data_IF_788201151702
#
_entry.id   IF_788201151702
#
_cell.length_a   1.000
_cell.length_b   1.000
_cell.length_c   1.000
_cell.angle_alpha   90.00
_cell.angle_beta   90.00
_cell.angle_gamma   90.00
#
_symmetry.space_group_name_H-M   'P 1'
#
loop_
_entity.id
_entity.type
_entity.pdbx_description
1 polymer ?
#
# COMPACT_ATOMS: atom_id res chain seq x y z
N UNK A 1 -37.20 27.54 -12.27
CA UNK A 1 -36.70 27.31 -11.21
C UNK A 1 -37.97 26.26 -10.29
N UNK A 2 -36.83 25.01 -9.93
CA UNK A 2 -37.27 23.44 -9.32
C UNK A 2 -36.13 23.37 -8.53
N UNK A 3 -35.76 23.54 -7.05
CA UNK A 3 -34.71 22.61 -6.15
C UNK A 3 -35.27 21.47 -6.13
N UNK A 4 -34.31 20.55 -6.05
CA UNK A 4 -34.77 19.10 -5.29
C UNK A 4 -34.61 19.32 -4.02
N UNK A 5 -35.11 19.02 -3.28
CA UNK A 5 -35.59 18.50 -1.68
C UNK A 5 -34.65 17.48 -1.14
N UNK A 6 -33.36 17.90 -0.54
CA UNK A 6 -32.14 16.65 0.20
C UNK A 6 -33.38 16.19 1.19
N UNK A 7 -34.09 15.45 1.27
CA UNK A 7 -34.46 14.27 2.47
C UNK A 7 -33.42 13.69 3.53
N UNK A 8 -33.13 14.49 4.30
CA UNK A 8 -32.17 13.92 5.34
C UNK A 8 -32.83 12.96 6.21
N UNK A 9 -32.49 11.45 5.98
CA UNK A 9 -32.89 10.70 6.74
C UNK A 9 -32.10 10.39 8.05
N UNK A 10 -32.74 10.45 8.96
CA UNK A 10 -32.18 10.63 10.38
C UNK A 10 -32.27 8.93 10.53
N UNK A 11 -31.30 8.05 10.78
CA UNK A 11 -31.18 7.15 11.32
C UNK A 11 -31.18 6.68 12.50
N UNK A 12 -31.72 5.81 13.28
CA UNK A 12 -32.11 5.69 14.50
C UNK A 12 -31.89 4.63 14.60
N UNK A 13 -31.06 4.07 16.00
CA UNK A 13 -30.01 2.90 16.17
C UNK A 13 -31.75 1.30 16.79
N UNK A 14 -32.84 2.24 16.50
CA UNK A 14 -33.01 0.74 17.16
C UNK A 14 -34.53 0.47 16.68
N UNK A 15 -34.41 0.15 15.23
CA UNK A 15 -35.09 -1.00 14.10
C UNK A 15 -34.61 -2.29 14.15
N UNK A 16 -35.09 -2.77 14.68
CA UNK A 16 -35.38 -4.21 14.31
C UNK A 16 -35.86 -4.52 12.78
N UNK A 17 -34.97 -4.66 11.56
CA UNK A 17 -35.16 -5.24 10.47
C UNK A 17 -35.50 -4.25 9.40
N UNK A 18 -34.66 -4.05 8.14
CA UNK A 18 -34.61 -3.23 7.08
C UNK A 18 -35.12 -4.22 6.21
N UNK A 19 -36.13 -4.22 5.38
CA UNK A 19 -36.26 -5.03 4.46
C UNK A 19 -35.30 -5.20 2.76
N UNK A 20 -34.72 -5.32 2.63
CA UNK A 20 -33.79 -5.31 1.19
C UNK A 20 -34.75 -5.61 0.11
N UNK A 21 -35.23 -4.80 -0.82
CA UNK A 21 -35.59 -4.94 -1.73
C UNK A 21 -35.64 -3.99 -2.99
N UNK A 22 -34.93 -2.91 -2.57
CA UNK A 22 -34.49 -1.47 -3.61
C UNK A 22 -33.41 -1.11 -3.67
N UNK A 23 -32.63 -1.88 -3.72
CA UNK A 23 -30.95 -1.06 -3.19
C UNK A 23 -29.42 -1.93 -4.50
N UNK A 24 -29.38 -0.86 -5.42
CA UNK A 24 -28.09 -1.42 -6.58
C UNK A 24 -27.34 -1.73 -5.54
N UNK A 25 -26.40 -2.72 -5.93
CA UNK A 25 -25.64 -3.28 -5.23
C UNK A 25 -24.50 -3.12 -5.09
N UNK A 26 -23.86 -1.49 -5.52
CA UNK A 26 -22.74 -0.42 -4.98
C UNK A 26 -23.40 0.00 -3.51
N UNK A 27 -24.65 0.92 -3.01
CA UNK A 27 -24.97 1.03 -2.81
C UNK A 27 -24.76 0.63 -1.18
N UNK A 28 -24.74 -0.89 -0.89
CA UNK A 28 -25.07 -2.12 -0.27
C UNK A 28 -23.25 -1.66 0.38
N UNK A 29 -22.46 -1.75 0.16
CA UNK A 29 -21.06 -1.90 0.43
C UNK A 29 -20.39 -0.73 1.37
N UNK A 30 -21.16 0.64 0.81
CA UNK A 30 -21.07 2.40 1.29
C UNK A 30 -21.51 2.09 2.67
N UNK A 31 -23.17 1.41 2.95
CA UNK A 31 -24.29 1.77 3.89
C UNK A 31 -23.18 0.47 4.95
N UNK A 32 -22.86 -0.52 4.65
CA UNK A 32 -22.86 -1.36 5.32
C UNK A 32 -21.44 -1.17 6.01
N UNK A 33 -19.96 -0.79 5.83
CA UNK A 33 -19.41 0.06 6.31
C UNK A 33 -19.79 1.04 7.26
N UNK A 34 -20.89 2.35 6.89
CA UNK A 34 -20.97 3.05 7.82
C UNK A 34 -21.76 2.52 9.09
N UNK A 35 -22.90 1.58 8.86
CA UNK A 35 -23.39 1.14 9.68
C UNK A 35 -22.54 -0.02 10.83
N UNK A 36 -21.41 -0.56 10.70
CA UNK A 36 -20.73 -0.83 11.58
C UNK A 36 -19.87 0.03 12.48
N UNK A 37 -19.79 1.22 11.86
CA UNK A 37 -19.34 1.87 12.79
C UNK A 37 -20.21 2.82 13.79
N UNK A 38 -21.55 2.58 14.03
CA UNK A 38 -22.13 3.80 14.87
C UNK A 38 -23.12 2.91 15.90
N UNK A 39 -22.68 1.80 15.93
CA UNK A 39 -23.91 0.95 16.35
C UNK A 39 -22.88 -0.19 17.12
N UNK A 40 -22.36 0.09 18.10
CA UNK A 40 -21.24 -0.94 19.10
C UNK A 40 -22.33 -0.67 20.81
N UNK A 41 -22.60 -1.57 21.14
CA UNK A 41 -23.23 -1.51 23.08
C UNK A 41 -22.26 -1.12 23.73
N UNK A 42 -22.30 -0.13 24.27
CA UNK A 42 -21.36 0.43 25.59
C UNK A 42 -22.04 -0.58 26.99
N UNK A 43 -22.01 -1.28 27.05
CA UNK A 43 -22.45 -1.96 28.50
C UNK A 43 -21.54 -1.27 29.71
N UNK A 44 -23.15 -1.50 30.63
CA UNK A 44 -22.75 -0.11 31.95
C UNK A 44 -21.44 -0.87 32.78
N UNK A 45 -21.54 0.34 34.06
CA UNK A 45 -20.41 0.15 35.05
C UNK A 45 -20.61 -0.70 36.20
N UNK A 46 -19.42 -0.67 36.23
CA UNK A 46 -18.78 -1.42 37.81
C UNK A 46 -17.92 -1.51 38.26
N UNK A 47 -17.29 -0.27 39.19
CA UNK A 47 -16.02 0.49 39.94
C UNK A 47 -15.39 -1.31 40.73
N UNK A 48 -14.11 -1.16 40.21
CA UNK A 48 -12.99 -1.18 40.94
C UNK A 48 -11.42 -1.45 40.35
N UNK A 49 -10.39 0.14 40.65
CA UNK A 49 -9.20 -0.48 40.87
C UNK A 49 -8.15 -1.33 40.41
N UNK A 50 -8.23 -0.73 39.05
CA UNK A 50 -7.10 -1.04 37.72
C UNK A 50 -6.53 -0.30 36.39
N UNK A 51 -6.02 1.16 37.12
CA UNK A 51 -5.72 1.95 36.12
C UNK A 51 -4.02 1.80 36.07
N UNK A 52 -3.94 0.65 35.06
CA UNK A 52 -2.01 0.78 34.43
C UNK A 52 -2.60 -0.15 32.95
N UNK A 53 -3.44 -0.43 32.46
CA UNK A 53 -3.57 -1.90 31.32
C UNK A 53 -4.63 -1.57 30.26
N UNK A 54 -5.33 -0.42 30.38
CA UNK A 54 -5.96 -0.74 29.40
C UNK A 54 -5.92 0.82 28.21
N UNK A 55 -4.65 1.50 28.19
CA UNK A 55 -3.96 1.77 26.67
C UNK A 55 -3.98 1.38 25.48
N UNK A 56 -4.26 0.14 25.51
CA UNK A 56 -3.88 -0.38 23.63
C UNK A 56 -4.97 -1.22 23.23
N UNK A 57 -6.25 -0.48 22.63
CA UNK A 57 -7.33 -0.56 22.18
C UNK A 57 -6.77 -0.17 21.02
N UNK A 58 -6.91 -0.43 20.14
CA UNK A 58 -6.15 0.20 18.79
C UNK A 58 -7.35 0.72 18.26
N UNK A 59 -7.45 2.43 18.27
CA UNK A 59 -8.47 3.54 17.68
C UNK A 59 -8.41 3.20 15.86
N UNK A 60 -9.00 2.45 15.38
CA UNK A 60 -9.60 1.93 13.84
C UNK A 60 -9.87 3.37 13.24
N UNK A 61 -10.43 4.56 14.11
CA UNK A 61 -10.97 5.52 13.39
C UNK A 61 -10.20 7.08 13.20
N UNK A 62 -8.85 6.95 13.98
CA UNK A 62 -7.70 7.75 13.36
C UNK A 62 -6.75 7.29 12.81
N UNK A 63 -6.31 7.57 11.59
CA UNK A 63 -5.00 6.78 10.52
C UNK A 63 -3.70 7.57 11.54
N UNK A 64 -3.03 6.79 12.57
CA UNK A 64 -2.10 6.73 13.17
C UNK A 64 -0.72 5.79 12.75
N UNK A 65 -0.12 5.99 12.32
CA UNK A 65 1.03 5.01 12.04
C UNK A 65 2.13 5.16 12.96
N UNK A 66 2.41 4.02 13.52
CA UNK A 66 3.94 3.44 14.31
C UNK A 66 5.30 3.78 13.58
N UNK A 67 6.02 3.83 14.55
CA UNK A 67 7.44 3.79 14.26
C UNK A 67 7.66 2.14 13.37
N UNK A 68 8.26 2.28 12.52
CA UNK A 68 8.52 0.75 11.94
C UNK A 68 10.21 0.48 12.24
N UNK A 69 11.10 -0.95 12.85
CA UNK A 69 11.87 -1.06 12.52
C UNK A 69 12.24 -2.34 11.47
N UNK A 70 13.23 -2.05 11.27
CA UNK A 70 13.62 -2.44 9.92
C UNK A 70 13.40 -4.46 10.38
N UNK A 71 12.82 -5.42 9.13
CA UNK A 71 12.90 -6.92 9.27
C UNK A 71 11.66 -7.19 10.68
N UNK A 72 11.42 -5.92 11.41
CA UNK A 72 9.67 -6.70 12.29
C UNK A 72 8.78 -5.68 11.43
N UNK A 73 7.65 -6.52 11.04
CA UNK A 73 6.45 -5.79 10.38
C UNK A 73 5.89 -5.66 11.93
N UNK A 74 5.30 -4.05 11.92
CA UNK A 74 4.43 -3.78 12.88
C UNK A 74 2.99 -3.58 11.83
N UNK A 75 1.75 -4.79 12.87
CA UNK A 75 0.74 -5.23 12.28
C UNK A 75 -0.10 -4.01 12.16
N UNK A 76 -0.58 -3.26 13.02
CA UNK A 76 -1.25 -2.05 13.09
C UNK A 76 -1.19 -1.15 11.66
N UNK A 77 0.54 -1.17 11.44
CA UNK A 77 0.66 0.19 10.19
C UNK A 77 0.33 -0.77 8.72
N UNK A 78 0.50 -2.38 8.83
CA UNK A 78 -0.10 -3.27 7.65
C UNK A 78 -1.36 -3.01 7.55
N UNK A 79 -2.17 -2.96 8.69
CA UNK A 79 -3.83 -2.82 8.72
C UNK A 79 -3.96 -1.87 7.84
N UNK A 80 -3.27 -0.61 8.24
CA UNK A 80 -3.75 0.60 7.58
C UNK A 80 -2.80 1.21 6.25
N UNK A 81 -2.02 0.46 5.67
CA UNK A 81 -1.40 0.35 4.38
C UNK A 81 -2.45 -0.84 3.30
N UNK A 82 -3.46 -1.80 3.79
CA UNK A 82 -4.13 -2.86 4.07
C UNK A 82 -5.32 -1.94 2.89
N UNK A 83 -5.43 -1.21 4.35
CA UNK A 83 -7.25 -0.37 4.44
C UNK A 83 -6.39 0.52 3.15
N UNK A 84 -5.73 1.85 2.88
CA UNK A 84 -5.75 2.73 2.27
C UNK A 84 -5.26 2.36 0.69
N UNK A 85 -4.98 1.11 0.62
CA UNK A 85 -4.77 0.22 -0.68
C UNK A 85 -5.88 -0.13 -1.20
N UNK A 86 -6.92 -0.54 -0.23
CA UNK A 86 -8.12 -0.84 -0.63
C UNK A 86 -9.29 0.53 -0.83
N UNK A 87 -8.19 1.63 -0.40
CA UNK A 87 -9.13 2.97 -0.75
C UNK A 87 -8.69 3.97 -2.27
N UNK A 88 -7.44 3.12 -2.61
CA UNK A 88 -7.23 3.52 -3.75
C UNK A 88 -8.15 3.37 -4.61
N UNK A 89 -8.63 1.61 -4.48
CA UNK A 89 -10.03 1.99 -5.68
C UNK A 89 -11.10 2.58 -6.03
N UNK A 90 -11.06 3.82 -4.82
CA UNK A 90 -12.80 4.33 -4.69
C UNK A 90 -12.16 6.07 -5.44
N UNK A 91 -13.04 6.43 -6.06
CA UNK A 91 -12.88 7.59 -6.88
C UNK A 91 -12.41 8.90 -5.90
N UNK A 92 -11.71 9.96 -6.51
CA UNK A 92 -10.95 10.89 -5.52
C UNK A 92 -11.82 11.67 -4.49
N UNK A 93 -13.33 11.70 -4.87
CA UNK A 93 -14.33 12.24 -3.56
C UNK A 93 -14.30 11.02 -2.67
N UNK A 94 -14.67 9.85 -3.10
CA UNK A 94 -14.58 8.83 -1.87
C UNK A 94 -13.26 8.56 -0.85
N UNK A 95 -12.43 8.88 -2.06
CA UNK A 95 -11.17 8.65 -0.77
C UNK A 95 -10.93 9.76 -0.03
N UNK A 96 -11.03 11.34 -0.95
CA UNK A 96 -10.47 12.41 0.43
C UNK A 96 -12.02 12.66 1.56
N UNK A 97 -13.07 11.89 1.15
CA UNK A 97 -14.70 11.92 2.33
C UNK A 97 -13.84 10.86 3.29
N UNK A 98 -13.46 9.68 2.71
CA UNK A 98 -13.19 8.77 4.08
C UNK A 98 -11.72 9.33 4.58
N UNK A 99 -11.12 9.88 3.78
CA UNK A 99 -9.34 10.32 4.45
C UNK A 99 -9.94 11.36 5.80
N UNK A 100 -10.57 12.36 5.19
CA UNK A 100 -11.62 13.27 6.32
C UNK A 100 -12.06 12.59 7.50
N UNK A 101 -12.76 11.63 7.28
CA UNK A 101 -13.11 10.94 8.00
C UNK A 101 -12.58 10.21 9.74
N UNK A 102 -11.02 10.02 8.82
CA UNK A 102 -10.35 9.36 9.17
C UNK A 102 -9.10 10.42 9.91
N UNK A 103 -9.67 11.72 10.13
CA UNK A 103 -9.35 12.78 10.66
C UNK A 103 -7.69 13.23 9.52
N UNK A 104 -7.42 12.77 8.71
CA UNK A 104 -6.38 13.16 7.84
C UNK A 104 -6.64 14.80 7.11
N UNK A 105 -6.21 15.34 7.22
CA UNK A 105 -6.16 16.54 6.58
C UNK A 105 -5.92 16.60 4.99
N UNK A 106 -6.89 16.94 4.60
CA UNK A 106 -7.41 17.09 2.76
C UNK A 106 -7.05 18.48 2.06
N UNK A 107 -6.26 19.07 2.58
CA UNK A 107 -5.48 20.37 1.65
C UNK A 107 -4.60 19.73 0.56
N UNK A 108 -4.03 20.92 -0.42
CA UNK A 108 -3.05 20.77 -1.43
C UNK A 108 -1.57 20.51 -0.57
N UNK A 109 -1.55 20.71 0.82
CA UNK A 109 -0.19 19.93 1.51
C UNK A 109 -0.04 18.72 1.81
N UNK A 110 -1.88 18.11 1.83
CA UNK A 110 -1.81 16.96 2.61
C UNK A 110 -1.93 15.98 1.24
N UNK A 111 -3.10 16.27 0.70
CA UNK A 111 -3.18 15.09 0.26
C UNK A 111 -3.06 15.47 -1.52
N UNK A 112 -2.74 14.66 -2.36
CA UNK A 112 -2.56 14.76 -4.11
C UNK A 112 -3.39 13.67 -4.71
N UNK A 113 -4.06 13.59 -5.64
CA UNK A 113 -4.29 12.50 -6.27
C UNK A 113 -3.95 12.46 -7.55
N UNK A 114 -3.29 11.52 -8.22
CA UNK A 114 -2.85 10.99 -9.75
C UNK A 114 -3.28 10.36 -10.52
N UNK A 115 -3.84 10.66 -11.83
CA UNK A 115 -3.99 9.41 -12.76
C UNK A 115 -3.93 10.14 -13.98
N UNK A 116 -3.03 9.07 -14.70
CA UNK A 116 -2.32 9.18 -15.78
C UNK A 116 -2.01 7.95 -16.66
N UNK A 117 -2.55 8.08 -17.65
CA UNK A 117 -2.66 7.01 -18.85
C UNK A 117 -3.61 5.66 -17.67
N UNK A 118 -4.56 6.09 -17.39
CA UNK A 118 -5.30 4.48 -16.90
C UNK A 118 -4.19 4.40 -15.61
N UNK A 119 -3.43 4.96 -15.10
CA UNK A 119 -2.40 4.20 -13.70
C UNK A 119 -2.99 5.47 -12.60
N UNK A 120 -3.25 4.93 -11.70
CA UNK A 120 -3.81 5.90 -10.75
C UNK A 120 -3.26 5.96 -8.70
N UNK A 121 -2.87 6.76 -8.45
CA UNK A 121 -2.24 6.81 -7.24
C UNK A 121 -2.58 8.02 -6.13
N UNK A 122 -2.92 7.86 -4.94
CA UNK A 122 -2.91 9.22 -4.21
C UNK A 122 -2.08 8.83 -3.08
N UNK A 123 -1.58 10.30 -2.72
CA UNK A 123 -1.02 10.80 -1.70
C UNK A 123 -1.14 11.12 -0.53
N UNK A 124 -1.48 10.94 0.87
CA UNK A 124 -2.05 11.56 1.96
C UNK A 124 -0.70 11.82 3.15
N UNK A 125 -0.83 12.75 3.98
CA UNK A 125 -0.05 13.39 4.51
C UNK A 125 -0.63 13.48 5.83
N UNK A 126 0.04 12.75 7.39
CA UNK A 126 -0.59 13.57 8.61
C UNK A 126 0.74 14.20 8.94
N UNK A 127 0.29 15.02 10.60
CA UNK A 127 1.53 15.14 10.88
C UNK A 127 2.61 14.45 11.42
N UNK A 128 2.48 13.47 11.55
CA UNK A 128 3.59 12.04 11.54
C UNK A 128 3.85 11.02 10.58
N UNK A 129 3.58 11.11 9.53
CA UNK A 129 4.01 10.28 8.56
C UNK A 129 2.83 10.66 7.18
N UNK A 130 3.63 9.79 5.93
CA UNK A 130 2.65 10.20 4.69
C UNK A 130 2.29 8.98 4.09
N UNK A 131 1.55 8.83 2.98
CA UNK A 131 1.61 7.66 2.49
C UNK A 131 1.12 7.79 1.44
N UNK A 132 1.72 6.95 0.34
CA UNK A 132 1.78 6.74 -1.22
C UNK A 132 0.92 5.83 -1.54
N UNK A 133 -0.20 5.51 -1.89
CA UNK A 133 -0.90 4.11 -2.26
C UNK A 133 -1.48 4.07 -3.82
N UNK A 134 -0.99 3.29 -4.75
CA UNK A 134 -1.30 2.82 -5.68
C UNK A 134 -2.40 2.08 -5.55
N UNK A 135 -3.25 2.59 -7.03
CA UNK A 135 -4.30 1.30 -7.57
C UNK A 135 -4.18 0.57 -7.68
N UNK A 136 -4.60 -1.00 -8.24
CA UNK A 136 -4.41 -2.08 -8.79
C UNK A 136 -5.77 -1.86 -9.70
N UNK A 137 -5.64 -2.97 -10.50
CA UNK A 137 -7.03 -3.83 -11.34
C UNK A 137 -8.25 -4.08 -10.71
N UNK A 138 -9.18 -4.31 -11.08
CA UNK A 138 -10.47 -4.41 -10.71
C UNK A 138 -10.53 -6.18 -11.23
N UNK A 139 -11.84 -7.00 -10.59
CA UNK A 139 -12.56 -7.71 -10.93
C UNK A 139 -12.54 -8.28 -12.37
N UNK A 140 -12.84 -8.31 -13.55
CA UNK A 140 -12.66 -9.22 -14.63
C UNK A 140 -11.43 -8.70 -15.38
N UNK A 141 -10.93 -7.29 -15.11
CA UNK A 141 -9.07 -6.79 -15.48
C UNK A 141 -8.36 -7.59 -14.56
N UNK A 142 -8.68 -8.52 -13.44
CA UNK A 142 -7.77 -9.02 -12.60
C UNK A 142 -7.08 -10.21 -13.34
N UNK A 143 -7.86 -10.79 -13.50
CA UNK A 143 -7.77 -11.91 -15.09
C UNK A 143 -7.61 -11.69 -15.81
N UNK A 144 -7.30 -10.38 -16.98
CA UNK A 144 -6.68 -10.52 -17.79
C UNK A 144 -5.06 -9.68 -17.66
N UNK A 145 -5.13 -8.55 -16.31
CA UNK A 145 -4.11 -8.32 -15.79
C UNK A 145 -2.65 -9.62 -15.40
N UNK A 146 -3.44 -10.99 -14.46
CA UNK A 146 -2.86 -12.10 -14.72
C UNK A 146 -2.18 -12.63 -15.69
N UNK A 147 -2.95 -12.89 -16.66
CA UNK A 147 -2.06 -13.24 -17.98
C UNK A 147 -1.35 -12.39 -18.94
N UNK A 148 -1.79 -11.19 -18.37
CA UNK A 148 -0.34 -10.22 -19.14
C UNK A 148 0.62 -10.60 -18.28
N UNK A 149 0.10 -10.13 -16.86
CA UNK A 149 1.81 -10.61 -15.73
C UNK A 149 2.49 -11.96 -16.13
N UNK A 150 1.49 -12.68 -16.37
CA UNK A 150 2.15 -14.20 -16.64
C UNK A 150 3.01 -14.24 -17.78
N UNK A 151 2.78 -13.11 -18.79
CA UNK A 151 3.56 -13.34 -20.38
C UNK A 151 5.25 -12.53 -20.38
N UNK A 152 5.67 -12.88 -20.78
CA UNK A 152 7.27 -12.78 -20.92
C UNK A 152 7.89 -11.67 -21.16
N UNK A 153 6.70 -10.38 -21.22
CA UNK A 153 7.23 -9.21 -21.73
C UNK A 153 8.46 -7.94 -20.79
N UNK A 154 9.31 -8.20 -21.11
CA UNK A 154 10.20 -7.40 -20.51
C UNK A 154 11.12 -6.15 -20.81
N UNK A 155 11.16 -5.50 -20.12
CA UNK A 155 12.05 -4.44 -21.12
C UNK A 155 13.57 -4.23 -20.09
N UNK A 156 14.39 -3.72 -20.46
CA UNK A 156 15.61 -2.42 -19.90
C UNK A 156 15.05 -1.47 -19.03
N UNK A 157 15.28 -1.86 -17.52
CA UNK A 157 15.10 -0.71 -16.73
C UNK A 157 16.18 0.16 -16.56
N UNK A 158 16.15 0.79 -15.58
CA UNK A 158 17.77 1.07 -14.71
C UNK A 158 18.34 0.36 -13.90
N UNK A 159 17.93 -0.88 -13.84
CA UNK A 159 18.46 -1.93 -12.71
C UNK A 159 17.48 -3.06 -13.74
N UNK A 160 18.37 -4.42 -14.07
CA UNK A 160 17.74 -5.36 -15.04
C UNK A 160 16.71 -5.07 -15.88
N UNK A 161 16.14 -5.83 -15.91
CA UNK A 161 14.78 -5.90 -16.72
C UNK A 161 13.93 -6.13 -15.74
N UNK A 162 12.43 -5.33 -16.09
CA UNK A 162 11.11 -5.67 -15.78
C UNK A 162 9.99 -5.41 -16.51
N UNK A 163 8.88 -6.23 -16.01
CA UNK A 163 7.96 -6.27 -16.78
C UNK A 163 7.64 -4.78 -17.83
N UNK A 164 7.05 -4.89 -18.72
CA UNK A 164 7.05 -3.83 -19.32
C UNK A 164 5.93 -3.05 -19.30
N UNK A 165 4.61 -3.60 -18.86
CA UNK A 165 3.64 -2.70 -18.68
C UNK A 165 3.55 -2.06 -16.95
N UNK A 166 4.42 -3.23 -15.96
CA UNK A 166 4.59 -2.11 -15.11
C UNK A 166 5.59 -0.66 -15.08
N UNK A 167 6.61 -1.13 -16.19
CA UNK A 167 7.34 0.10 -16.07
C UNK A 167 7.05 1.31 -16.62
N UNK A 168 6.04 0.92 -17.96
CA UNK A 168 5.29 2.04 -18.77
C UNK A 168 4.32 2.76 -17.56
N UNK A 169 3.78 2.12 -17.40
CA UNK A 169 2.72 2.47 -16.07
C UNK A 169 3.75 3.50 -15.08
N UNK A 170 4.59 2.85 -14.49
CA UNK A 170 5.38 3.57 -13.66
C UNK A 170 6.28 5.18 -14.02
N UNK A 171 6.59 4.99 -15.59
CA UNK A 171 7.01 6.15 -15.81
C UNK A 171 6.20 7.21 -16.38
N UNK A 172 4.25 6.31 -16.73
CA UNK A 172 3.25 7.25 -16.82
C UNK A 172 2.81 8.16 -15.66
N UNK A 173 3.52 7.83 -14.35
CA UNK A 173 3.11 8.74 -13.32
C UNK A 173 4.43 9.50 -12.75
N UNK A 174 5.24 9.05 -13.03
CA UNK A 174 6.78 9.50 -13.29
C UNK A 174 7.26 10.92 -14.09
N UNK A 175 6.53 11.01 -14.87
CA UNK A 175 6.40 12.14 -15.87
C UNK A 175 6.65 13.73 -15.27
N UNK A 176 7.36 14.26 -16.52
CA UNK A 176 7.79 15.90 -15.70
C UNK A 176 6.92 16.69 -15.11
N UNK A 177 6.76 17.01 -13.92
CA UNK A 177 5.88 18.02 -13.29
C UNK A 177 4.77 16.66 -12.48
N UNK A 178 5.05 15.16 -12.57
CA UNK A 178 4.32 14.10 -11.67
C UNK A 178 4.67 14.18 -10.69
N UNK A 179 4.25 12.69 -10.23
CA UNK A 179 4.46 11.60 -9.08
C UNK A 179 6.04 12.15 -8.66
N UNK A 180 7.25 11.87 -9.30
CA UNK A 180 8.24 11.64 -9.07
C UNK A 180 8.49 13.62 -8.63
N UNK A 181 8.43 14.36 -9.22
CA UNK A 181 8.92 15.76 -8.68
C UNK A 181 7.47 15.98 -7.51
N UNK A 182 6.23 15.47 -7.72
CA UNK A 182 5.27 15.62 -6.23
C UNK A 182 6.52 15.23 -4.88
N UNK A 183 7.29 14.22 -5.10
CA UNK A 183 7.49 12.99 -3.99
C UNK A 183 8.92 13.84 -3.73
N UNK A 184 9.87 14.25 -5.08
CA UNK A 184 11.21 15.07 -4.77
C UNK A 184 10.89 16.34 -3.76
N UNK A 185 10.02 17.23 -4.15
CA UNK A 185 9.63 18.37 -3.31
C UNK A 185 9.42 18.08 -1.64
N UNK A 186 8.89 16.96 -1.46
CA UNK A 186 8.37 16.81 0.15
C UNK A 186 9.42 15.67 0.88
N UNK A 187 10.02 14.58 0.11
CA UNK A 187 10.81 13.45 0.40
C UNK A 187 12.34 13.46 0.03
N UNK A 188 12.87 14.95 -0.81
CA UNK A 188 13.76 14.94 -1.44
C UNK A 188 14.50 14.81 -0.20
N UNK A 189 15.80 14.19 -0.63
CA UNK A 189 17.10 14.30 0.21
C UNK A 189 18.53 14.32 -0.10
N UNK A 190 19.44 15.52 -0.08
CA UNK A 190 20.74 15.43 -0.45
C UNK A 190 21.64 15.58 0.26
N UNK A 191 22.17 14.44 0.91
CA UNK A 191 23.59 14.50 2.62
C UNK A 191 24.19 15.76 1.83
N UNK A 192 24.75 16.57 1.09
CA UNK A 192 25.66 17.56 1.02
C UNK A 192 24.85 18.52 1.77
N UNK A 193 23.65 18.79 1.09
CA UNK A 193 22.42 19.81 2.09
C UNK A 193 22.08 19.87 3.46
N UNK A 194 21.68 18.56 3.37
CA UNK A 194 20.59 17.88 4.29
C UNK A 194 21.63 17.01 5.92
N UNK A 195 22.74 17.57 5.36
CA UNK A 195 23.72 16.33 6.40
C UNK A 195 23.48 14.72 6.49
N UNK A 196 23.73 13.98 7.24
CA UNK A 196 24.23 12.56 6.95
C UNK A 196 23.18 12.14 7.75
N UNK A 197 21.96 12.63 8.11
CA UNK A 197 21.20 11.64 8.68
C UNK A 197 19.38 12.50 8.01
N UNK A 198 18.70 11.93 7.48
CA UNK A 198 17.64 12.57 6.29
C UNK A 198 16.38 13.01 7.88
N UNK A 199 16.34 13.84 7.86
CA UNK A 199 15.08 14.51 8.87
C UNK A 199 13.78 14.71 7.43
N UNK A 200 12.98 13.76 7.47
CA UNK A 200 12.20 14.14 6.53
C UNK A 200 10.67 13.26 7.06
N UNK A 201 9.54 13.86 7.08
CA UNK A 201 8.57 12.98 7.26
C UNK A 201 8.42 11.76 6.53
N UNK A 202 8.10 10.38 7.78
CA UNK A 202 8.66 9.31 6.78
C UNK A 202 7.29 8.65 5.96
N UNK A 203 7.79 8.25 4.83
CA UNK A 203 7.29 8.27 3.38
C UNK A 203 6.78 6.79 3.80
N UNK A 204 5.55 5.90 3.76
CA UNK A 204 4.86 4.75 3.77
C UNK A 204 4.16 4.72 2.28
N UNK A 205 5.18 3.52 1.01
CA UNK A 205 4.15 3.25 -0.21
C UNK A 205 3.57 1.58 0.10
N UNK A 206 2.81 1.78 -0.99
CA UNK A 206 2.08 0.92 -0.57
C UNK A 206 1.18 0.18 -1.55
N UNK A 207 0.47 -0.44 -2.02
CA UNK A 207 -0.56 -1.08 -2.90
C UNK A 207 -0.61 -2.16 -3.01
N UNK A 208 -2.20 -2.76 -3.45
CA UNK A 208 -2.52 -3.96 -4.14
C UNK A 208 -2.25 -4.63 -5.83
N UNK A 209 -1.98 -5.92 -5.83
CA UNK A 209 -1.80 -6.65 -6.88
C UNK A 209 -1.63 -5.77 -7.93
N UNK A 210 -1.46 -5.17 -9.28
CA UNK A 210 -1.01 -4.04 -9.95
C UNK A 210 -0.16 -3.26 -9.16
N UNK A 211 -1.40 -2.02 -8.11
CA UNK A 211 -0.38 -1.42 -7.82
C UNK A 211 0.40 -1.54 -6.43
N UNK A 212 0.66 -2.74 -6.23
CA UNK A 212 1.82 -3.64 -5.40
C UNK A 212 2.80 -3.61 -6.12
N UNK A 213 2.92 -3.37 -7.53
CA UNK A 213 3.72 -4.09 -8.70
C UNK A 213 4.27 -2.61 -8.76
N UNK A 214 3.45 -1.21 -9.14
CA UNK A 214 4.20 -0.27 -9.30
C UNK A 214 4.52 0.34 -8.17
N UNK A 215 3.98 -0.09 -6.74
CA UNK A 215 4.85 0.60 -5.67
C UNK A 215 6.25 0.01 -5.41
N UNK A 216 6.72 -1.06 -5.79
CA UNK A 216 7.31 -1.65 -5.85
C UNK A 216 8.45 -0.80 -6.79
N UNK A 217 7.85 -0.60 -7.92
CA UNK A 217 8.62 0.23 -8.73
C UNK A 217 9.21 1.53 -8.66
N UNK A 218 8.04 2.47 -8.03
CA UNK A 218 7.99 3.80 -7.40
C UNK A 218 9.25 3.92 -6.29
N UNK A 219 9.11 2.60 -5.15
CA UNK A 219 10.04 2.64 -4.63
C UNK A 219 11.97 2.47 -5.37
N UNK A 220 11.72 1.63 -6.06
CA UNK A 220 12.84 1.62 -7.19
C UNK A 220 13.48 3.12 -7.07
N UNK A 221 12.68 3.96 -8.34
CA UNK A 221 12.77 5.09 -8.73
C UNK A 221 12.97 6.08 -7.45
N UNK A 222 12.42 5.85 -6.75
CA UNK A 222 12.75 6.82 -5.20
C UNK A 222 14.19 6.75 -4.59
N UNK A 223 14.60 5.48 -5.01
CA UNK A 223 16.29 5.14 -4.50
C UNK A 223 17.79 5.90 -5.46
N UNK A 224 16.96 5.31 -6.42
CA UNK A 224 17.67 6.09 -7.82
C UNK A 224 17.72 7.39 -8.70
N UNK A 225 16.60 8.16 -7.86
CA UNK A 225 16.16 9.46 -8.14
C UNK A 225 17.44 10.59 -8.44
N UNK A 226 18.02 10.69 -7.50
CA UNK A 226 19.60 11.35 -7.75
C UNK A 226 20.43 10.79 -8.41
N UNK A 227 20.30 9.40 -9.52
CA UNK A 227 21.35 9.42 -10.12
C UNK A 227 20.89 9.64 -11.28
N UNK A 228 19.36 10.30 -11.39
CA UNK A 228 19.22 10.03 -12.69
C UNK A 228 19.70 11.97 -13.31
N UNK A 229 19.60 13.09 -12.40
CA UNK A 229 20.21 14.06 -12.48
C UNK A 229 21.88 14.26 -13.02
N UNK A 230 22.59 13.44 -12.46
CA UNK A 230 23.93 12.84 -12.55
C UNK A 230 24.59 12.54 -14.20
N UNK A 231 24.27 12.88 -15.07
CA UNK A 231 24.20 12.66 -16.69
C UNK A 231 25.68 11.73 -16.97
N UNK A 232 27.10 11.54 -16.09
CA UNK A 232 27.97 11.35 -16.08
C UNK A 232 28.06 9.60 -15.05
N UNK A 233 26.61 9.63 -14.17
CA UNK A 233 26.60 8.37 -13.51
C UNK A 233 26.23 7.36 -14.82
N UNK A 234 27.29 5.89 -15.12
CA UNK A 234 27.27 4.87 -15.03
C UNK A 234 26.63 4.14 -14.31
N UNK A 235 25.65 3.13 -14.24
CA UNK A 235 24.36 2.24 -13.35
C UNK A 235 25.87 1.93 -12.40
N UNK A 236 25.20 1.95 -11.01
CA UNK A 236 25.86 2.93 -10.21
C UNK A 236 26.81 1.63 -8.91
N UNK A 237 28.34 1.34 -9.78
CA UNK A 237 28.98 1.66 -8.26
C UNK A 237 29.71 3.01 -7.97
N UNK A 238 29.56 4.07 -8.21
CA UNK A 238 29.72 5.54 -8.74
C UNK A 238 29.22 5.77 -6.92
N UNK A 239 29.55 6.43 -5.99
CA UNK A 239 29.53 6.49 -4.69
C UNK A 239 28.32 7.82 -4.84
N UNK A 240 27.68 8.42 -5.92
CA UNK A 240 26.76 9.58 -5.99
C UNK A 240 25.20 8.93 -5.78
N UNK A 241 24.86 7.77 -6.27
CA UNK A 241 23.37 8.07 -5.78
C UNK A 241 22.46 7.77 -4.60
N UNK A 242 23.57 7.27 -3.64
CA UNK A 242 23.33 7.33 -2.16
C UNK A 242 22.71 8.71 -1.56
N UNK A 243 23.73 9.58 -2.18
CA UNK A 243 23.87 11.41 -1.54
C UNK A 243 22.56 12.08 -1.71
N UNK A 244 21.71 11.83 -2.86
CA UNK A 244 20.68 12.29 -3.87
C UNK A 244 19.76 11.47 -4.04
N UNK A 245 18.17 11.26 -2.83
CA UNK A 245 17.01 10.59 -3.12
C UNK A 245 15.67 10.61 -2.90
N UNK A 246 14.70 10.47 -2.94
CA UNK A 246 13.14 10.15 -2.24
C UNK A 246 13.52 9.54 -1.38
N UNK A 247 13.33 9.70 0.19
CA UNK A 247 13.35 8.90 1.34
C UNK A 247 12.17 8.18 1.53
N UNK A 248 12.26 7.07 1.28
CA UNK A 248 11.17 5.92 1.50
C UNK A 248 11.57 5.10 3.44
N UNK A 249 10.67 5.04 3.73
CA UNK A 249 10.34 4.72 5.32
C UNK A 249 9.86 2.88 5.15
N UNK A 250 9.01 3.06 4.67
CA UNK A 250 8.53 1.26 4.19
C UNK A 250 7.91 1.29 3.13
N UNK A 251 7.91 0.02 2.53
CA UNK A 251 7.19 -0.47 1.34
C UNK A 251 6.56 -1.88 1.93
N UNK A 252 5.29 -1.71 2.05
CA UNK A 252 4.22 -2.93 2.16
C UNK A 252 3.17 -3.29 0.97
N UNK A 253 3.42 -4.69 0.39
CA UNK A 253 2.62 -4.71 -0.97
C UNK A 253 1.70 -5.54 -0.01
N UNK A 254 0.43 -5.77 -1.35
CA UNK A 254 -0.27 -7.12 -0.62
C UNK A 254 -0.74 -7.55 -2.48
N UNK A 255 -0.97 -8.95 -2.19
CA UNK A 255 -0.73 -9.85 -3.55
C UNK A 255 0.08 -9.27 -4.66
N UNK A 256 1.08 -8.47 -4.80
CA UNK A 256 1.66 -8.26 -5.98
C UNK A 256 2.49 -9.46 -6.92
N UNK A 257 2.74 -9.12 -7.76
CA UNK A 257 3.48 -10.32 -9.01
C UNK A 257 4.72 -9.80 -8.77
N UNK A 258 5.42 -10.74 -8.96
CA UNK A 258 7.06 -10.93 -8.97
C UNK A 258 7.44 -9.51 -10.63
N UNK A 259 8.56 -8.39 -10.08
CA UNK A 259 8.14 -7.10 -11.12
C UNK A 259 9.37 -7.47 -12.11
N UNK A 260 10.67 -7.70 -11.81
CA UNK A 260 11.74 -7.68 -12.49
C UNK A 260 12.43 -9.38 -12.03
N UNK A 261 13.48 -9.18 -12.98
CA UNK A 261 14.38 -9.73 -13.21
C UNK A 261 15.01 -10.79 -12.17
N UNK A 262 16.08 -11.49 -11.58
CA UNK A 262 16.99 -11.67 -10.41
C UNK A 262 17.96 -10.60 -9.95
N UNK A 263 18.19 -9.48 -11.12
CA UNK A 263 19.66 -8.56 -11.00
C UNK A 263 18.75 -7.52 -10.58
N UNK A 264 17.60 -7.19 -10.91
CA UNK A 264 16.59 -5.87 -9.66
C UNK A 264 16.52 -6.55 -8.55
N UNK A 265 15.76 -7.61 -8.42
CA UNK A 265 15.55 -8.07 -6.82
C UNK A 265 16.56 -8.31 -6.32
N UNK A 266 17.92 -8.74 -6.40
CA UNK A 266 18.85 -8.31 -5.80
C UNK A 266 19.23 -7.19 -5.30
N UNK A 267 19.39 -6.16 -6.23
CA UNK A 267 19.86 -5.18 -6.13
C UNK A 267 18.56 -3.74 -5.41
N UNK A 268 17.38 -4.02 -5.38
CA UNK A 268 16.70 -3.30 -4.92
C UNK A 268 16.58 -4.18 -2.87
N UNK A 269 16.68 -5.17 -2.98
CA UNK A 269 16.76 -6.08 -1.44
C UNK A 269 17.91 -5.34 -0.96
N UNK A 270 18.70 -5.92 -1.46
CA UNK A 270 20.42 -4.95 -1.02
C UNK A 270 20.41 -3.72 -0.62
N UNK A 271 19.90 -2.18 -1.66
CA UNK A 271 19.13 -1.31 -1.47
C UNK A 271 18.23 -0.82 -0.09
N UNK A 272 17.27 -1.71 -0.47
CA UNK A 272 16.15 -1.51 0.63
C UNK A 272 16.79 -1.94 2.52
N UNK A 273 18.07 -2.96 2.71
CA UNK A 273 18.65 -3.15 3.78
C UNK A 273 19.19 -2.23 3.99
N UNK A 274 20.26 -1.58 3.20
CA UNK A 274 21.26 -0.77 3.43
C UNK A 274 21.02 0.48 3.44
N UNK A 275 19.91 0.74 3.00
CA UNK A 275 19.14 2.53 3.40
C UNK A 275 17.69 2.17 4.54
N UNK A 276 17.92 0.89 5.23
CA UNK A 276 16.85 1.38 6.61
C UNK A 276 15.66 0.64 5.95
N UNK A 277 15.01 0.57 5.01
CA UNK A 277 14.07 0.74 4.56
C UNK A 277 13.10 -0.82 5.28
N UNK A 278 11.90 -0.48 5.80
CA UNK A 278 10.76 -1.61 6.53
C UNK A 278 10.12 -2.27 5.15
N UNK A 279 10.32 -2.91 4.56
CA UNK A 279 9.70 -3.65 3.17
C UNK A 279 9.11 -5.25 4.06
N UNK A 280 7.90 -5.22 3.25
CA UNK A 280 7.01 -6.27 3.57
C UNK A 280 5.88 -6.88 2.06
N UNK A 281 6.41 -7.81 1.98
CA UNK A 281 5.60 -8.61 1.23
C UNK A 281 4.53 -9.55 1.84
N UNK A 282 3.22 -9.63 1.50
CA UNK A 282 1.80 -9.91 2.40
C UNK A 282 1.17 -10.68 1.53
N UNK A 283 1.15 -11.99 1.50
CA UNK A 283 0.52 -13.06 0.53
C UNK A 283 -0.65 -13.47 1.03
N UNK A 284 -1.69 -13.72 1.01
CA UNK A 284 -2.62 -14.19 1.04
C UNK A 284 -3.08 -15.54 1.26
N UNK A 285 -3.44 -16.81 2.03
CA UNK A 285 -3.49 -17.98 1.28
C UNK A 285 -2.99 -18.90 0.23
N UNK A 286 -3.70 -18.97 -0.79
CA UNK A 286 -3.51 -19.45 -2.22
C UNK A 286 -3.41 -18.48 -3.06
N UNK A 287 -3.64 -17.36 -2.96
CA UNK A 287 -3.27 -15.78 -4.08
C UNK A 287 -2.36 -16.27 -4.75
N UNK A 288 -2.69 -16.38 -6.03
CA UNK A 288 -1.98 -16.76 -7.14
C UNK A 288 -1.29 -15.53 -8.14
N UNK A 289 -1.30 -14.69 -7.57
CA UNK A 289 -0.90 -13.31 -8.17
C UNK A 289 0.73 -13.25 -8.05
N UNK A 290 0.85 -13.01 -6.54
CA UNK A 290 2.37 -13.57 -6.44
C UNK A 290 3.19 -14.93 -6.62
N UNK A 291 3.01 -15.47 -7.38
CA UNK A 291 3.36 -16.78 -8.31
C UNK A 291 3.37 -16.17 -9.75
N UNK A 292 3.36 -15.25 -9.97
CA UNK A 292 3.81 -14.92 -11.99
C UNK A 292 3.84 -13.37 -11.47
N UNK A 293 5.01 -13.37 -12.66
CA UNK A 293 5.29 -13.92 -13.88
C UNK A 293 6.51 -14.99 -13.21
N UNK A 294 6.41 -16.05 -13.49
CA UNK A 294 7.32 -17.16 -12.87
C UNK A 294 8.75 -17.01 -13.73
N UNK A 295 9.16 -17.61 -14.80
CA UNK A 295 10.18 -17.42 -15.43
C UNK A 295 11.05 -16.24 -15.93
N UNK A 296 12.09 -16.58 -14.83
CA UNK A 296 13.10 -15.14 -14.95
C UNK A 296 12.69 -14.19 -13.79
N UNK A 297 11.56 -14.00 -13.81
CA UNK A 297 11.07 -13.13 -12.65
C UNK A 297 11.75 -13.21 -11.05
N UNK A 298 11.59 -12.36 -10.21
CA UNK A 298 12.14 -13.06 -8.74
C UNK A 298 11.44 -11.58 -8.15
N UNK A 299 10.49 -11.88 -7.10
CA UNK A 299 10.31 -10.91 -6.00
C UNK A 299 11.25 -10.39 -5.18
N UNK A 300 11.23 -9.32 -4.77
CA UNK A 300 12.73 -9.03 -4.22
C UNK A 300 13.38 -9.27 -3.05
N UNK A 301 14.75 -9.98 -2.94
CA UNK A 301 15.18 -10.65 -2.39
C UNK A 301 16.18 -10.05 -1.63
N UNK A 302 17.01 -10.67 -0.30
CA UNK A 302 17.88 -10.15 0.15
C UNK A 302 18.84 -11.33 0.16
N UNK A 303 20.05 -11.15 0.19
CA UNK A 303 20.80 -12.44 -0.14
C UNK A 303 20.33 -13.85 -1.08
N UNK A 304 19.44 -13.38 -2.25
CA UNK A 304 19.07 -14.36 -2.70
C UNK A 304 17.84 -15.15 -2.25
N UNK A 305 17.11 -14.87 -0.92
CA UNK A 305 16.03 -15.23 -0.23
C UNK A 305 14.82 -14.08 -0.80
N UNK A 306 13.99 -15.17 -1.61
CA UNK A 306 12.39 -14.15 -1.88
C UNK A 306 11.72 -14.09 -0.53
N UNK A 307 11.64 -14.91 0.10
CA UNK A 307 11.42 -14.79 1.36
C UNK A 307 11.68 -13.87 2.11
N UNK A 308 12.63 -13.38 2.06
CA UNK A 308 13.25 -12.25 3.22
C UNK A 308 12.34 -11.30 4.11
N UNK A 309 11.23 -10.90 2.62
CA UNK A 309 10.32 -10.17 3.28
C UNK A 309 9.00 -10.23 3.31
N UNK A 310 8.82 -11.90 2.66
CA UNK A 310 7.61 -12.21 2.58
C UNK A 310 6.85 -12.17 4.53
N UNK A 311 5.68 -11.80 4.20
CA UNK A 311 4.55 -11.86 5.27
C UNK A 311 3.45 -13.00 5.13
N UNK A 312 3.23 -14.03 5.17
CA UNK A 312 2.09 -14.77 4.79
C UNK A 312 1.03 -15.03 6.10
N UNK A 313 -0.13 -14.81 5.68
CA UNK A 313 -1.64 -14.73 6.21
C UNK A 313 -2.12 -16.21 6.10
N UNK A 314 -2.20 -17.35 6.88
CA UNK A 314 -3.23 -18.25 6.72
C UNK A 314 -4.39 -18.38 6.50
N UNK A 315 -4.68 -19.38 6.73
CA UNK A 315 -6.27 -19.63 6.86
C UNK A 315 -6.98 -19.20 8.09
N UNK A 316 -6.16 -19.29 9.41
CA UNK A 316 -6.69 -19.24 10.50
C UNK A 316 -6.33 -17.59 10.52
N UNK A 317 -5.81 -17.03 9.96
CA UNK A 317 -5.78 -15.29 10.08
C UNK A 317 -4.34 -14.83 10.52
N UNK A 318 -3.54 -15.83 10.91
CA UNK A 318 -2.00 -16.04 11.59
C UNK A 318 -1.58 -15.29 10.34
N UNK A 319 0.00 -14.37 10.80
CA UNK A 319 0.57 -13.83 10.14
C UNK A 319 2.01 -15.37 10.59
N UNK A 320 2.19 -15.92 9.59
CA UNK A 320 3.86 -16.53 9.57
C UNK A 320 5.39 -16.07 9.06
N UNK A 321 5.75 -16.10 9.31
CA UNK A 321 7.14 -15.88 8.82
C UNK A 321 7.98 -17.04 8.47
N UNK A 322 8.60 -16.79 6.51
CA UNK A 322 8.87 -18.33 6.14
C UNK A 322 8.03 -18.63 5.25
N UNK A 323 8.62 -19.77 4.65
CA UNK A 323 8.74 -20.29 3.22
C UNK A 323 7.07 -20.43 2.77
N UNK A 324 6.69 -19.56 1.87
CA UNK A 324 5.20 -19.96 1.09
C UNK A 324 5.11 -21.22 1.00
N UNK A 325 4.37 -22.24 1.36
CA UNK A 325 4.50 -23.36 0.65
C UNK A 325 3.81 -23.59 -0.86
N UNK A 326 4.17 -23.50 -1.88
CA UNK A 326 3.68 -23.53 -3.28
C UNK A 326 2.82 -24.40 -3.94
N UNK A 327 2.66 -25.83 -2.65
CA UNK A 327 1.68 -26.54 -3.32
C UNK A 327 0.41 -26.55 -2.72
N UNK A 328 -0.26 -25.05 -2.38
CA UNK A 328 -1.70 -25.11 -2.21
C UNK A 328 -2.47 -25.15 -4.20
N UNK A 329 -3.61 -25.52 -3.83
CA UNK A 329 -4.21 -25.15 -4.76
C UNK A 329 -4.53 -23.66 -4.92
N UNK A 330 -3.83 -22.91 -6.22
CA UNK A 330 -3.89 -21.45 -6.13
C UNK A 330 -5.08 -20.83 -6.42
N UNK A 331 -5.66 -19.81 -5.79
CA UNK A 331 -7.10 -18.97 -6.17
C UNK A 331 -7.05 -17.56 -6.14
N UNK A 332 -7.53 -17.25 -7.21
CA UNK A 332 -8.14 -16.20 -7.61
C UNK A 332 -9.09 -15.11 -6.62
N UNK A 333 -9.89 -15.94 -6.00
CA UNK A 333 -10.80 -15.73 -4.90
C UNK A 333 -9.59 -15.14 -4.08
N UNK A 334 -8.80 -15.42 -3.67
CA UNK A 334 -7.88 -15.54 -2.16
C UNK A 334 -7.38 -13.78 -2.58
N UNK A 335 -7.64 -13.55 -4.10
CA UNK A 335 -6.40 -11.98 -4.10
C UNK A 335 -7.12 -10.76 -3.32
N UNK A 336 -8.79 -10.78 -3.56
CA UNK A 336 -9.44 -9.48 -3.17
C UNK A 336 -8.62 -8.79 -1.65
N UNK A 337 -8.32 -7.34 -1.92
CA UNK A 337 -7.83 -6.70 -0.80
C UNK A 337 -8.76 -6.87 0.37
N UNK A 338 -10.10 -6.69 0.32
CA UNK A 338 -10.82 -6.91 1.43
C UNK A 338 -10.15 -8.06 2.32
N UNK A 339 -9.75 -9.55 2.20
CA UNK A 339 -9.12 -10.38 2.55
C UNK A 339 -7.66 -9.82 3.30
N UNK A 340 -7.08 -9.32 2.51
CA UNK A 340 -6.35 -8.63 3.67
C UNK A 340 -6.26 -7.72 5.22
N UNK A 341 -7.54 -7.14 4.56
CA UNK A 341 -8.04 -5.87 5.67
C UNK A 341 -8.21 -6.56 6.25
N UNK A 342 -9.16 -7.79 6.51
CA UNK A 342 -9.98 -8.53 7.56
C UNK A 342 -9.13 -9.33 8.50
N UNK A 343 -8.08 -9.73 7.73
CA UNK A 343 -6.66 -10.53 8.56
C UNK A 343 -6.33 -9.68 9.69
N UNK A 344 -5.79 -8.30 9.18
CA UNK A 344 -5.10 -7.70 9.43
C UNK A 344 -5.24 -6.38 10.49
N UNK A 345 -7.09 -6.63 10.28
CA UNK A 345 -7.52 -5.67 11.04
C UNK A 345 -7.74 -6.81 12.53
N UNK A 346 -8.60 -8.15 12.32
CA UNK A 346 -8.44 -9.37 13.71
C UNK A 346 -6.92 -8.69 14.44
N UNK A 347 -5.66 -9.14 13.42
CA UNK A 347 -4.52 -9.40 14.08
C UNK A 347 -4.02 -8.42 14.76
N UNK A 348 -4.15 -6.41 14.25
CA UNK A 348 -4.06 -5.45 14.63
C UNK A 348 -5.52 -5.56 15.90
N UNK A 349 -5.99 -6.05 16.79
CA UNK A 349 -6.65 -5.60 17.75
C UNK A 349 -7.87 -5.28 17.74
N UNK A 350 -8.60 -4.79 15.93
CA UNK A 350 -9.76 -4.48 15.98
C UNK A 350 -10.56 -5.82 15.85
N UNK A 351 -11.13 -5.70 17.09
CA UNK A 351 -12.51 -6.83 17.45
C UNK A 351 -14.11 -6.20 16.14
#
# INVERSE_FOLDING_TARGET
MARPLLSVVTMNCDAKKVSLRDWGVGAMSAALVLWTAACSPAFAEGETSQESALEDAQDTTTLRLRAETQGSVNVANAYWMARLSALAYQSEHAQRTALTALGAPIDDAHYRFFDQAGMQAFYVATDHAAILAFRGTEGGSLRDLWTDAAALNRVQAWVGRVHRGFEEGTEALWHDGGLGDFLRSRHGYDRKVDGPRPSRLPLFVTGHSLGGALATLATMRSLIDGCLEDQRATLPRSLGCKDRRIVVTSLMTFGAPRVGDPTLAAWLGAELSERGVSAHRFVNESDVVPQVPVIDYRHVALRNDEDAFLRYLDGGGRLVSGRFNENRSSRVSDHGIEKYVTKLAVLSGGR
#
